data_IF_868893701286
#
_entry.id   IF_868893701286
#
_cell.length_a   1.000
_cell.length_b   1.000
_cell.length_c   1.000
_cell.angle_alpha   90.00
_cell.angle_beta   90.00
_cell.angle_gamma   90.00
#
_symmetry.space_group_name_H-M   'P 1'
#
loop_
_entity.id
_entity.type
_entity.pdbx_description
1 polymer ?
#
# COMPACT_ATOMS: atom_id res chain seq x y z
N UNK A 1 -3.11 -15.61 15.51
CA UNK A 1 -4.33 -14.69 16.19
C UNK A 1 -4.03 -13.27 16.86
N UNK A 2 -3.83 -12.65 15.76
CA UNK A 2 -3.95 -10.91 15.85
C UNK A 2 -5.26 -10.19 15.10
N UNK A 3 -5.84 -10.14 15.96
CA UNK A 3 -7.08 -9.20 15.51
C UNK A 3 -6.73 -8.08 14.47
N UNK A 4 -6.39 -8.22 13.59
CA UNK A 4 -6.03 -6.44 12.56
C UNK A 4 -6.93 -6.21 13.49
N UNK A 5 -6.61 -5.24 13.64
CA UNK A 5 -7.39 -4.08 14.39
C UNK A 5 -8.22 -3.50 12.80
N UNK A 6 -9.89 -3.53 12.91
CA UNK A 6 -10.61 -3.03 12.07
C UNK A 6 -10.60 -0.99 12.43
N UNK A 7 -9.33 -0.62 12.70
CA UNK A 7 -9.34 0.66 12.15
C UNK A 7 -9.61 1.07 10.55
N UNK A 8 -10.50 1.58 10.54
CA UNK A 8 -11.30 1.64 9.43
C UNK A 8 -10.03 2.83 8.35
N UNK A 9 -9.36 2.67 7.54
CA UNK A 9 -9.34 3.43 6.17
C UNK A 9 -9.26 4.44 6.23
N UNK A 10 -9.59 5.70 7.62
CA UNK A 10 -10.20 6.56 7.24
C UNK A 10 -9.67 7.82 6.27
N UNK A 11 -11.13 8.16 5.34
CA UNK A 11 -10.97 9.21 4.81
C UNK A 11 -10.62 10.18 4.98
N UNK A 12 -8.98 10.59 5.17
CA UNK A 12 -9.02 12.14 5.78
C UNK A 12 -7.92 12.68 4.72
N UNK A 13 -7.86 14.23 4.05
CA UNK A 13 -7.28 14.24 3.42
C UNK A 13 -6.03 15.27 3.88
N UNK A 14 -4.94 15.24 3.40
CA UNK A 14 -3.77 16.09 4.66
C UNK A 14 -3.59 17.30 3.59
N UNK A 15 -3.61 18.26 4.59
CA UNK A 15 -2.91 19.89 3.92
C UNK A 15 -1.84 19.43 3.03
N UNK A 16 -1.76 20.79 2.46
CA UNK A 16 -0.95 21.08 2.08
C UNK A 16 0.93 20.80 2.57
N UNK A 17 0.72 21.05 3.85
CA UNK A 17 2.05 21.25 4.91
C UNK A 17 1.57 19.99 5.02
N UNK A 18 0.85 19.14 5.72
CA UNK A 18 0.93 17.68 5.66
C UNK A 18 1.89 17.04 4.57
N UNK A 19 1.15 17.25 3.25
CA UNK A 19 1.94 16.47 1.68
C UNK A 19 3.03 16.92 1.93
N UNK A 20 3.70 17.87 1.83
CA UNK A 20 5.14 18.62 2.06
C UNK A 20 6.06 17.64 3.12
N UNK A 21 5.43 17.92 3.96
CA UNK A 21 6.49 16.76 5.10
C UNK A 21 6.14 15.14 4.64
N UNK A 22 5.43 14.81 4.05
CA UNK A 22 5.29 13.23 3.84
C UNK A 22 6.10 13.55 2.53
N UNK A 23 6.34 14.14 1.48
CA UNK A 23 7.35 14.26 0.64
C UNK A 23 8.66 14.04 1.14
N UNK A 24 9.06 15.34 1.81
CA UNK A 24 10.01 15.47 2.87
C UNK A 24 10.77 14.14 3.22
N UNK A 25 10.12 13.12 4.01
CA UNK A 25 10.02 11.87 4.76
C UNK A 25 10.35 10.42 3.90
N UNK A 26 9.69 10.62 2.40
CA UNK A 26 9.96 9.82 1.77
C UNK A 26 11.36 9.84 0.63
N UNK A 27 11.36 10.84 0.63
CA UNK A 27 12.68 11.89 -0.20
C UNK A 27 13.83 11.20 1.29
N UNK A 28 13.62 11.24 2.74
CA UNK A 28 15.06 11.19 3.56
C UNK A 28 14.72 9.71 3.64
N UNK A 29 14.06 8.54 3.67
CA UNK A 29 13.77 7.65 3.88
C UNK A 29 14.87 6.71 2.78
N UNK A 30 14.25 6.94 1.63
CA UNK A 30 15.53 6.75 0.30
C UNK A 30 16.79 7.30 0.62
N UNK A 31 17.44 8.74 0.97
CA UNK A 31 18.26 9.45 0.93
C UNK A 31 19.35 8.52 2.30
N UNK A 32 18.68 8.56 3.10
CA UNK A 32 19.30 8.43 4.47
C UNK A 32 19.04 7.01 5.56
N UNK A 33 18.10 6.57 5.16
CA UNK A 33 17.45 5.26 5.99
C UNK A 33 16.34 5.61 7.29
N UNK A 34 15.39 5.14 7.63
CA UNK A 34 14.21 5.35 7.97
C UNK A 34 14.88 5.90 9.35
N UNK A 35 16.04 4.98 10.08
CA UNK A 35 16.57 4.89 11.82
C UNK A 35 17.14 6.50 12.22
N UNK A 36 17.58 7.19 10.85
CA UNK A 36 18.24 8.58 10.52
C UNK A 36 17.61 9.82 10.69
N UNK A 37 16.02 9.61 10.26
CA UNK A 37 15.31 10.15 9.96
C UNK A 37 15.31 11.19 11.67
N UNK A 38 14.75 12.79 11.64
CA UNK A 38 15.00 13.21 12.60
C UNK A 38 13.57 14.41 12.42
N UNK A 39 12.92 14.67 13.20
CA UNK A 39 12.10 16.14 13.55
C UNK A 39 12.76 17.00 12.24
N UNK A 40 13.95 17.61 13.23
CA UNK A 40 15.20 18.53 12.41
C UNK A 40 15.04 18.21 11.13
N UNK A 41 15.43 17.19 10.45
CA UNK A 41 15.59 17.27 8.90
C UNK A 41 14.60 17.23 8.20
N UNK A 42 13.48 17.01 8.51
CA UNK A 42 11.82 16.74 7.86
C UNK A 42 11.79 18.56 8.19
N UNK A 43 11.62 19.08 8.70
CA UNK A 43 11.32 21.09 8.91
C UNK A 43 12.54 21.19 8.29
N UNK A 44 13.76 20.84 8.12
CA UNK A 44 14.69 21.66 7.31
C UNK A 44 14.22 21.34 5.77
N UNK A 45 13.94 20.30 5.56
CA UNK A 45 13.81 19.85 4.00
C UNK A 45 11.98 19.90 3.61
N UNK A 46 11.36 20.22 4.64
CA UNK A 46 9.73 20.44 4.20
C UNK A 46 9.63 22.03 4.36
N UNK A 47 8.74 23.25 3.97
CA UNK A 47 8.78 24.22 4.07
C UNK A 47 7.62 24.44 5.56
N UNK A 48 8.52 24.10 6.59
CA UNK A 48 7.46 23.53 7.77
C UNK A 48 8.53 23.72 8.93
N UNK A 49 7.80 25.00 10.15
CA UNK A 49 8.80 25.18 11.37
C UNK A 49 8.20 24.07 11.88
N UNK A 50 9.48 23.40 13.72
CA UNK A 50 9.24 22.44 14.07
C UNK A 50 7.94 22.77 15.07
N UNK A 51 7.51 23.93 15.23
CA UNK A 51 5.88 24.00 15.88
C UNK A 51 4.82 23.86 15.29
N UNK A 52 4.96 23.57 13.65
CA UNK A 52 4.26 23.30 12.93
C UNK A 52 3.90 21.72 12.82
N UNK A 53 4.96 21.08 12.72
CA UNK A 53 5.06 19.94 12.87
C UNK A 53 4.56 18.94 14.28
N UNK A 54 4.93 19.85 15.00
CA UNK A 54 3.97 19.35 16.15
C UNK A 54 2.55 19.46 16.67
N UNK A 55 2.17 20.42 15.87
CA UNK A 55 0.51 20.61 15.66
C UNK A 55 0.18 19.46 15.25
N UNK A 56 0.73 18.35 14.06
CA UNK A 56 -0.03 17.55 13.69
C UNK A 56 0.21 16.00 14.21
N UNK A 57 1.55 16.33 14.38
CA UNK A 57 2.41 14.89 14.85
C UNK A 57 3.35 14.81 16.26
N UNK A 58 2.85 14.17 16.94
CA UNK A 58 4.21 14.05 18.25
C UNK A 58 5.57 13.29 17.83
N UNK A 59 5.42 12.73 17.01
CA UNK A 59 6.63 12.01 16.75
C UNK A 59 6.22 11.45 15.06
N UNK A 60 7.62 11.29 14.74
CA UNK A 60 7.82 10.44 13.35
C UNK A 60 7.18 9.35 12.66
N UNK A 61 7.07 8.87 13.73
CA UNK A 61 5.95 7.51 13.98
C UNK A 61 4.63 7.50 13.40
N UNK A 62 4.28 8.58 14.16
CA UNK A 62 2.67 9.26 14.12
C UNK A 62 2.38 9.92 12.61
N UNK A 63 3.51 10.53 12.10
CA UNK A 63 3.66 10.98 10.24
C UNK A 63 3.69 9.90 9.62
N UNK A 64 4.61 8.63 10.13
CA UNK A 64 4.74 7.85 8.98
C UNK A 64 2.94 6.79 9.05
N UNK A 65 2.98 6.59 10.31
CA UNK A 65 1.59 5.88 10.40
C UNK A 65 0.34 6.88 9.34
N UNK A 66 0.38 7.78 9.79
CA UNK A 66 -0.50 8.39 8.87
C UNK A 66 -0.48 8.79 7.44
N UNK A 67 0.82 8.59 6.62
CA UNK A 67 1.08 8.62 5.45
C UNK A 67 0.96 7.00 4.76
N UNK A 68 1.23 6.11 5.81
CA UNK A 68 1.01 4.83 5.60
C UNK A 68 -0.27 4.19 5.29
N UNK A 69 -1.56 4.58 6.55
CA UNK A 69 -2.61 4.57 6.00
C UNK A 69 -3.61 5.57 5.29
N UNK A 70 -2.91 6.74 4.70
CA UNK A 70 -3.83 7.54 3.81
C UNK A 70 -3.50 7.16 2.51
N UNK A 71 -2.18 6.62 1.81
CA UNK A 71 -1.82 6.00 0.36
C UNK A 71 -3.02 4.36 0.28
N UNK A 72 -2.96 3.96 1.47
CA UNK A 72 -3.22 2.65 1.58
C UNK A 72 -4.91 3.11 1.04
N UNK A 73 -5.35 4.01 1.90
CA UNK A 73 -7.13 4.33 2.00
C UNK A 73 -7.52 4.49 0.21
N UNK A 74 -6.23 5.50 -0.09
CA UNK A 74 -6.19 5.41 -1.34
C UNK A 74 -6.59 4.49 -2.64
N UNK A 75 -5.69 3.46 -2.00
CA UNK A 75 -5.11 2.26 -3.16
C UNK A 75 -6.17 1.36 -3.02
N UNK A 76 -7.32 1.22 -1.50
CA UNK A 76 -8.35 0.96 -1.59
C UNK A 76 -9.42 1.28 -2.32
N UNK A 77 -9.90 2.72 -2.62
CA UNK A 77 -10.66 3.09 -3.16
C UNK A 77 -10.40 3.22 -4.55
N UNK A 78 -9.53 3.28 -5.10
CA UNK A 78 -9.10 3.03 -6.51
C UNK A 78 -9.15 1.90 -6.72
N UNK A 79 -8.91 0.47 -5.89
CA UNK A 79 -9.19 -0.88 -6.34
C UNK A 79 -10.58 -1.40 -6.33
N UNK A 80 -11.76 -0.30 -5.14
CA UNK A 80 -12.88 -0.67 -5.42
C UNK A 80 -13.80 -0.69 -6.62
N UNK A 81 -13.39 0.11 -7.33
CA UNK A 81 -14.01 0.14 -8.99
C UNK A 81 -13.97 -1.23 -9.64
N UNK A 82 -12.77 -1.83 -9.13
CA UNK A 82 -11.98 -3.27 -9.96
C UNK A 82 -13.26 -4.26 -9.68
N UNK A 83 -14.30 -4.36 -8.62
CA UNK A 83 -15.32 -4.89 -7.71
C UNK A 83 -16.33 -4.50 -8.07
N UNK A 84 -17.13 -3.46 -8.31
CA UNK A 84 -17.83 -2.97 -9.15
C UNK A 84 -18.43 -3.83 -10.23
N UNK A 85 -18.37 -4.13 -10.71
CA UNK A 85 -18.81 -5.34 -12.05
C UNK A 85 -18.63 -6.89 -11.43
N UNK A 86 -19.68 -7.53 -12.25
CA UNK A 86 -20.02 -8.62 -12.27
C UNK A 86 -18.76 -10.19 -12.36
N UNK A 87 -18.01 -10.20 -11.63
CA UNK A 87 -16.44 -11.15 -11.91
C UNK A 87 -17.24 -12.91 -12.15
N UNK A 88 -16.89 -13.15 -13.57
CA UNK A 88 -17.67 -14.48 -14.21
C UNK A 88 -16.49 -15.13 -14.32
N UNK A 89 -15.10 -14.37 -14.54
CA UNK A 89 -14.04 -15.19 -14.49
C UNK A 89 -12.49 -14.60 -13.94
N UNK A 90 -11.76 -15.59 -13.67
CA UNK A 90 -10.31 -14.53 -13.15
C UNK A 90 -9.88 -13.12 -14.47
N UNK A 91 -10.17 -13.80 -15.65
CA UNK A 91 -9.69 -12.88 -16.47
C UNK A 91 -10.70 -11.25 -16.02
N UNK A 92 -12.15 -10.77 -16.06
CA UNK A 92 -12.31 -10.27 -15.69
C UNK A 92 -12.05 -9.44 -14.30
N UNK A 93 -11.14 -9.77 -13.75
CA UNK A 93 -10.68 -8.83 -12.37
C UNK A 93 -9.31 -8.11 -12.78
N UNK A 94 -9.59 -6.56 -12.64
CA UNK A 94 -8.08 -5.99 -13.39
C UNK A 94 -7.59 -5.65 -12.22
N UNK A 95 -7.81 -5.96 -11.24
CA UNK A 95 -7.06 -5.51 -10.29
C UNK A 95 -5.93 -5.23 -9.98
N UNK A 96 -4.66 -6.80 -10.21
CA UNK A 96 -3.54 -6.16 -10.58
C UNK A 96 -3.01 -5.15 -11.15
N UNK A 97 -3.69 -4.75 -12.69
CA UNK A 97 -3.24 -3.47 -13.16
C UNK A 97 -3.77 -2.39 -12.99
N UNK A 98 -4.81 -2.07 -11.87
CA UNK A 98 -5.16 -1.07 -10.86
C UNK A 98 -4.20 -0.81 -10.39
N UNK A 99 -3.68 -1.73 -9.45
CA UNK A 99 -2.98 -1.58 -8.40
C UNK A 99 -1.26 -1.22 -9.04
N UNK A 100 -0.75 -1.80 -10.08
CA UNK A 100 0.13 -1.42 -10.60
C UNK A 100 0.10 0.09 -11.04
N UNK A 101 -0.84 0.73 -11.68
CA UNK A 101 -0.73 1.80 -12.15
C UNK A 101 -1.05 3.03 -11.02
N UNK A 102 -1.56 2.07 -9.66
CA UNK A 102 -1.49 3.40 -8.46
C UNK A 102 -0.49 3.80 -8.41
N UNK A 103 0.43 2.29 -8.28
CA UNK A 103 1.95 1.74 -7.11
C UNK A 103 3.20 3.02 -8.38
N UNK A 104 2.66 3.25 -10.00
CA UNK A 104 3.56 4.25 -10.77
C UNK A 104 3.35 5.71 -10.34
N UNK A 105 1.75 6.02 -10.23
CA UNK A 105 1.03 7.75 -9.34
C UNK A 105 1.97 7.79 -8.06
N UNK A 106 2.67 6.81 -7.40
CA UNK A 106 2.83 7.01 -6.03
C UNK A 106 4.17 6.96 -5.92
N UNK A 107 4.74 6.35 -7.05
CA UNK A 107 6.60 5.83 -6.92
C UNK A 107 7.29 6.05 -5.91
N UNK A 108 7.16 7.12 -5.50
CA UNK A 108 8.38 7.13 -4.38
C UNK A 108 7.80 6.67 -3.14
N UNK A 109 6.42 5.91 -2.68
CA UNK A 109 5.87 5.61 -1.30
C UNK A 109 6.45 4.10 -1.72
N UNK A 110 6.40 3.33 -2.89
CA UNK A 110 6.58 2.07 -3.07
C UNK A 110 8.03 1.94 -3.02
N UNK A 111 9.27 3.13 -3.99
CA UNK A 111 10.35 2.87 -3.78
C UNK A 111 11.03 2.86 -2.08
N UNK A 112 10.43 3.87 -1.73
CA UNK A 112 10.51 3.90 -0.11
C UNK A 112 10.22 2.69 0.64
N UNK A 113 9.39 2.42 0.63
CA UNK A 113 8.87 1.27 1.88
C UNK A 113 8.92 0.47 1.46
N UNK A 114 9.22 -0.43 -0.12
CA UNK A 114 8.90 -1.61 -0.81
C UNK A 114 10.50 -2.08 -1.51
N UNK A 115 11.31 -1.03 -1.69
CA UNK A 115 12.53 -1.26 -2.41
C UNK A 115 14.17 -0.67 -1.78
N UNK A 116 13.74 0.31 -1.26
CA UNK A 116 14.92 0.77 -0.48
C UNK A 116 15.79 0.04 0.77
N UNK A 117 14.46 0.72 1.57
CA UNK A 117 14.78 -0.50 2.91
C UNK A 117 13.07 -0.77 3.22
N UNK A 118 12.96 -2.27 3.12
CA UNK A 118 11.51 -2.47 2.89
C UNK A 118 10.98 -2.41 4.38
N UNK A 119 9.75 -1.56 4.54
CA UNK A 119 8.84 -1.09 5.76
C UNK A 119 7.82 -2.54 6.14
N UNK A 120 8.10 -3.50 6.79
CA UNK A 120 7.27 -4.63 6.88
C UNK A 120 6.15 -4.08 7.69
N UNK A 121 6.14 -3.36 8.48
CA UNK A 121 4.63 -2.74 9.38
C UNK A 121 3.59 -2.40 7.42
N UNK A 122 4.41 -1.32 6.90
CA UNK A 122 3.47 -1.14 5.53
C UNK A 122 2.98 -2.12 4.74
N UNK A 123 4.06 -3.32 4.21
CA UNK A 123 3.44 -4.28 3.64
C UNK A 123 2.43 -5.14 4.26
N UNK A 124 2.72 -5.59 5.57
CA UNK A 124 1.16 -6.28 6.49
C UNK A 124 0.26 -5.54 5.66
N UNK A 125 0.38 -4.29 6.11
CA UNK A 125 -1.42 -3.12 5.77
C UNK A 125 -1.79 -3.27 4.64
N UNK A 126 -0.64 -3.40 3.68
CA UNK A 126 -0.84 -3.26 2.07
C UNK A 126 -1.32 -5.13 1.74
N UNK A 127 -1.33 -5.80 2.23
CA UNK A 127 -1.93 -7.34 2.30
C UNK A 127 -2.83 -6.94 2.63
N UNK A 128 -3.34 -6.64 3.87
CA UNK A 128 -4.38 -6.32 4.53
C UNK A 128 -5.66 -5.53 3.75
N UNK A 129 -4.83 -4.52 2.62
CA UNK A 129 -5.71 -3.79 2.00
C UNK A 129 -6.36 -4.46 0.91
N UNK A 130 -5.30 -5.07 0.61
CA UNK A 130 -5.89 -5.96 -0.72
C UNK A 130 -6.88 -7.32 -0.15
N UNK A 131 -6.85 -7.87 0.97
CA UNK A 131 -7.88 -8.76 1.83
C UNK A 131 -8.96 -8.37 1.74
N UNK A 132 -9.26 -6.78 2.01
CA UNK A 132 -11.11 -6.32 1.85
C UNK A 132 -11.49 -6.30 0.47
N UNK A 133 -10.47 -6.34 -0.48
CA UNK A 133 -11.01 -6.56 -1.81
C UNK A 133 -11.35 -8.19 -2.06
N UNK A 134 -10.64 -8.73 -1.68
CA UNK A 134 -10.60 -10.81 -2.07
C UNK A 134 -11.49 -11.00 -1.17
N UNK A 135 -12.21 -10.78 0.02
CA UNK A 135 -13.14 -11.15 0.73
C UNK A 135 -14.29 -10.88 0.22
N UNK A 136 -14.78 -10.19 -0.91
CA UNK A 136 -16.45 -9.86 -2.12
C UNK A 136 -15.86 -11.02 -3.33
N UNK A 137 -14.90 -11.90 -3.35
CA UNK A 137 -14.58 -12.88 -4.40
C UNK A 137 -15.02 -14.23 -3.49
N UNK A 138 -14.23 -14.44 -2.23
CA UNK A 138 -14.20 -15.53 -2.10
C UNK A 138 -15.28 -16.15 -0.80
N UNK A 139 -15.54 -16.84 -0.89
CA UNK A 139 -16.44 -17.71 -0.06
C UNK A 139 -16.27 -18.97 0.45
N UNK A 140 -16.13 -19.55 1.83
CA UNK A 140 -15.79 -20.61 2.25
C UNK A 140 -16.56 -20.73 3.59
N UNK A 141 -17.22 -21.55 4.10
CA UNK A 141 -17.51 -22.21 5.46
C UNK A 141 -16.50 -22.33 6.46
N UNK A 142 -15.26 -22.70 5.78
CA UNK A 142 -13.94 -22.82 6.56
C UNK A 142 -13.07 -21.46 7.03
N UNK A 143 -13.51 -21.03 7.82
CA UNK A 143 -12.99 -19.57 8.31
C UNK A 143 -10.99 -19.40 8.12
N UNK A 144 -10.59 -20.91 8.72
CA UNK A 144 -9.68 -20.82 8.64
C UNK A 144 -8.75 -20.95 7.52
N UNK A 145 -9.38 -22.09 6.14
CA UNK A 145 -9.16 -21.97 5.23
C UNK A 145 -9.04 -20.86 4.37
N UNK A 146 -10.32 -19.53 4.79
CA UNK A 146 -10.77 -18.73 4.29
C UNK A 146 -9.39 -17.54 4.40
N UNK A 147 -9.33 -17.48 5.86
CA UNK A 147 -8.13 -16.28 6.33
C UNK A 147 -6.70 -16.90 5.70
N UNK A 148 -6.09 -18.57 5.07
CA UNK A 148 -5.52 -19.01 4.81
C UNK A 148 -5.34 -18.44 2.96
N UNK A 149 -6.11 -18.06 2.34
CA UNK A 149 -6.75 -18.13 1.12
C UNK A 149 -6.12 -16.25 0.31
N UNK A 150 -7.11 -15.86 1.58
CA UNK A 150 -6.55 -14.08 1.10
C UNK A 150 -5.33 -13.94 1.91
N UNK A 151 -4.60 -14.39 3.14
CA UNK A 151 -2.81 -14.41 3.00
C UNK A 151 -2.40 -14.75 1.28
N UNK A 152 -2.86 -16.06 1.00
CA UNK A 152 -2.01 -16.32 -0.04
C UNK A 152 -1.95 -15.68 -1.28
N UNK A 153 -3.19 -15.06 -1.59
CA UNK A 153 -3.60 -14.07 -2.72
C UNK A 153 -2.67 -12.79 -2.53
N UNK A 154 -3.21 -12.07 -1.34
CA UNK A 154 -2.55 -10.90 -1.25
C UNK A 154 -1.14 -10.55 -1.18
N UNK A 155 -0.33 -11.63 -0.39
CA UNK A 155 1.53 -11.82 -0.57
C UNK A 155 1.63 -11.95 -1.75
N UNK A 156 0.69 -12.63 -2.81
CA UNK A 156 1.20 -12.90 -4.54
C UNK A 156 1.12 -12.19 -4.91
N UNK A 157 -0.22 -10.66 -5.05
CA UNK A 157 -0.20 -9.30 -5.33
C UNK A 157 1.11 -8.64 -4.85
N UNK A 158 1.10 -8.66 -3.61
CA UNK A 158 2.36 -7.72 -3.40
C UNK A 158 3.97 -8.42 -3.90
N UNK A 159 4.01 -9.65 -3.83
CA UNK A 159 5.38 -9.94 -4.81
C UNK A 159 5.05 -9.80 -6.25
N UNK A 160 4.11 -9.83 -6.87
CA UNK A 160 4.18 -9.63 -8.26
C UNK A 160 4.38 -8.01 -8.70
N UNK A 161 3.68 -7.01 -7.90
CA UNK A 161 4.11 -6.17 -8.26
C UNK A 161 5.35 -5.55 -7.62
N UNK A 162 5.70 -6.10 -6.30
CA UNK A 162 7.21 -5.82 -5.91
C UNK A 162 8.27 -6.41 -7.31
N UNK A 163 8.10 -7.49 -8.00
CA UNK A 163 9.13 -7.79 -9.38
C UNK A 163 8.79 -7.08 -10.10
N UNK A 164 7.70 -6.77 -10.97
CA UNK A 164 7.47 -5.30 -11.77
C UNK A 164 8.46 -4.07 -10.98
N UNK A 165 8.23 -3.76 -9.64
CA UNK A 165 8.94 -2.04 -9.46
C UNK A 165 10.93 -2.75 -9.53
N UNK A 166 11.01 -3.89 -9.21
CA UNK A 166 12.42 -4.22 -9.34
C UNK A 166 13.21 -4.35 -10.57
N UNK A 167 12.36 -4.77 -12.11
CA UNK A 167 12.23 -5.42 -13.48
C UNK A 167 11.47 -4.43 -14.48
N UNK A 168 11.58 -3.06 -14.10
CA UNK A 168 11.06 -2.36 -14.62
C UNK A 168 10.87 -2.35 -16.47
N UNK A 169 12.01 -3.04 -17.20
CA UNK A 169 12.33 -3.36 -18.52
C UNK A 169 11.42 -4.76 -18.76
N UNK A 170 10.90 -5.42 -17.91
CA UNK A 170 9.84 -6.73 -17.68
C UNK A 170 8.98 -6.79 -19.26
N UNK A 171 9.45 -7.53 -19.88
CA UNK A 171 8.29 -7.64 -21.04
C UNK A 171 7.08 -8.57 -20.52
N UNK A 172 6.66 -9.06 -19.21
CA UNK A 172 5.96 -9.50 -18.36
C UNK A 172 4.86 -8.82 -18.82
N UNK A 173 3.60 -9.04 -19.32
CA UNK A 173 2.20 -7.98 -19.51
C UNK A 173 0.94 -8.31 -18.01
N UNK A 174 0.91 -7.08 -17.36
CA UNK A 174 0.17 -6.98 -16.44
C UNK A 174 -1.40 -8.46 -16.08
N UNK A 175 -2.18 -8.91 -17.69
CA UNK A 175 -2.89 -9.67 -17.85
C UNK A 175 -2.34 -11.19 -17.18
N UNK A 176 -0.99 -11.48 -17.85
CA UNK A 176 -0.66 -12.74 -17.18
C UNK A 176 -0.21 -12.96 -15.97
N UNK A 177 0.37 -11.96 -15.51
CA UNK A 177 0.16 -12.30 -13.74
C UNK A 177 -0.67 -12.10 -13.23
N UNK A 178 -2.03 -11.53 -13.81
CA UNK A 178 -3.68 -11.04 -12.72
C UNK A 178 -4.07 -12.75 -13.20
N UNK A 179 -3.73 -13.22 -14.26
CA UNK A 179 -4.36 -15.00 -14.13
C UNK A 179 -3.87 -15.75 -13.35
N UNK A 180 -2.06 -15.88 -13.24
CA UNK A 180 -1.56 -16.15 -12.41
C UNK A 180 -1.60 -16.27 -10.84
N UNK A 181 -1.86 -14.81 -10.34
CA UNK A 181 -2.61 -14.69 -9.33
C UNK A 181 -3.81 -14.98 -8.82
N UNK A 182 -4.89 -14.75 -9.83
CA UNK A 182 -6.36 -15.31 -9.49
C UNK A 182 -6.73 -16.75 -10.11
N UNK A 183 -5.36 -17.65 -9.95
CA UNK A 183 -5.81 -18.67 -10.89
C UNK A 183 -6.35 -19.69 -9.66
N UNK A 184 -6.20 -19.56 -8.50
CA UNK A 184 -6.63 -20.03 -7.11
C UNK A 184 -7.92 -19.74 -6.80
N UNK A 185 -8.85 -19.16 -7.76
CA UNK A 185 -10.41 -18.76 -7.58
C UNK A 185 -11.08 -19.32 -8.49
N UNK A 186 -10.24 -20.12 -9.39
CA UNK A 186 -10.77 -21.17 -10.44
C UNK A 186 -10.82 -23.07 -9.84
#
# INVERSE_FOLDING_TARGET
MMTLNSHSLQHFTPSDTQMSLYRAYLDLWIKVGPNKIRVSHLCHKAPAARSTFYIYYETIDDLKDELENYILALLVDKNQKAFEKEITSSKDIVFVASTLAFVKEHEKVFQAFVLSEPNLMFIEKWKSACQRHFQLLLKNDNKEFLDFQLEVLSAAVVSAITYFLKHPDSQIDEQTINQLVFKLLD
#
